data_IF_143029314847
#
_entry.id   IF_143029314847
#
_cell.length_a   1.000
_cell.length_b   1.000
_cell.length_c   1.000
_cell.angle_alpha   90.00
_cell.angle_beta   90.00
_cell.angle_gamma   90.00
#
_symmetry.space_group_name_H-M   'P 1'
#
loop_
_entity.id
_entity.type
_entity.pdbx_description
1 polymer ?
#
# COMPACT_ATOMS: atom_id res chain seq x y z
N UNK A 1 3.39 11.54 27.71
CA UNK A 1 4.25 12.25 28.24
C UNK A 1 5.19 11.31 29.52
N UNK A 2 5.94 10.88 29.04
CA UNK A 2 6.63 10.74 30.57
C UNK A 2 7.04 11.52 31.84
N UNK A 3 6.51 11.32 32.90
CA UNK A 3 6.77 12.36 34.09
C UNK A 3 7.83 13.03 34.45
N UNK A 4 9.31 12.86 33.63
CA UNK A 4 10.26 13.52 33.58
C UNK A 4 10.91 13.42 32.14
N UNK A 5 11.12 14.46 32.10
CA UNK A 5 11.80 15.55 30.66
C UNK A 5 13.22 14.50 30.70
N UNK A 6 13.51 13.34 30.23
CA UNK A 6 14.87 12.49 30.14
C UNK A 6 15.29 13.57 28.90
N UNK A 7 16.82 13.67 28.65
CA UNK A 7 17.96 14.38 27.57
C UNK A 7 17.93 13.47 26.72
N UNK A 8 17.11 12.17 26.60
CA UNK A 8 16.26 11.85 25.42
C UNK A 8 17.91 10.83 24.86
N UNK A 9 17.55 9.74 24.12
CA UNK A 9 18.56 8.88 23.40
C UNK A 9 19.27 9.77 22.87
N UNK A 10 19.16 10.88 22.59
CA UNK A 10 20.13 11.82 21.40
C UNK A 10 21.32 12.52 22.87
N UNK A 11 21.15 12.79 23.81
CA UNK A 11 22.15 13.58 24.19
C UNK A 11 23.18 12.67 25.39
N UNK A 12 21.97 11.64 25.94
CA UNK A 12 23.32 10.13 26.72
C UNK A 12 23.07 8.97 26.14
N UNK A 13 24.05 8.77 26.52
CA UNK A 13 24.36 7.08 26.05
C UNK A 13 24.37 6.44 27.13
N UNK A 14 24.14 4.93 27.17
CA UNK A 14 23.73 3.87 27.62
C UNK A 14 23.32 4.10 29.50
N UNK A 15 22.96 5.32 29.76
CA UNK A 15 22.51 5.80 31.04
C UNK A 15 21.46 5.03 31.72
N UNK A 16 21.99 4.72 32.96
CA UNK A 16 20.89 4.18 34.38
C UNK A 16 19.59 3.99 34.37
N UNK A 17 19.26 5.06 33.67
CA UNK A 17 17.74 5.61 33.50
C UNK A 17 17.31 5.87 31.68
N UNK A 18 18.33 5.39 31.06
CA UNK A 18 17.86 4.87 29.63
C UNK A 18 17.33 3.56 29.60
N UNK A 19 17.36 2.53 31.05
CA UNK A 19 17.00 1.27 31.39
C UNK A 19 15.86 1.27 31.93
N UNK A 20 14.38 1.44 32.08
CA UNK A 20 13.52 1.35 33.16
C UNK A 20 13.56 0.09 33.84
N UNK A 21 13.93 0.09 35.15
CA UNK A 21 13.67 -1.07 36.22
C UNK A 21 12.35 -1.27 36.43
N UNK A 22 11.51 -0.04 36.74
CA UNK A 22 10.42 0.38 37.07
C UNK A 22 8.96 0.54 36.23
N UNK A 23 8.70 0.16 35.07
CA UNK A 23 7.58 0.65 34.19
C UNK A 23 7.41 1.95 33.94
N UNK A 24 7.86 3.18 33.84
CA UNK A 24 7.15 4.61 33.43
C UNK A 24 6.10 4.37 33.23
N UNK A 25 5.02 4.40 33.71
CA UNK A 25 3.40 4.36 33.22
C UNK A 25 3.41 5.51 32.07
N UNK A 26 3.59 5.18 30.64
CA UNK A 26 3.05 6.30 29.72
C UNK A 26 2.17 6.78 30.16
N UNK A 27 2.51 8.18 30.58
CA UNK A 27 0.72 8.92 31.26
C UNK A 27 -0.13 8.35 30.14
N UNK A 28 -0.95 7.82 30.57
CA UNK A 28 -2.43 7.12 30.15
C UNK A 28 -3.01 8.12 28.50
N UNK A 29 -2.30 8.08 27.64
CA UNK A 29 -3.28 8.69 26.77
C UNK A 29 -4.65 9.26 27.14
N UNK A 30 -5.18 10.07 27.19
CA UNK A 30 -6.50 10.50 28.07
C UNK A 30 -7.73 9.18 27.83
N UNK A 31 -8.39 8.43 28.70
CA UNK A 31 -8.86 7.41 29.08
C UNK A 31 -10.45 7.42 27.95
N UNK A 32 -10.51 9.49 28.04
CA UNK A 32 -11.60 9.83 27.33
C UNK A 32 -10.91 9.93 25.55
N UNK A 33 -9.60 10.28 25.04
CA UNK A 33 -9.47 9.93 23.50
C UNK A 33 -9.22 8.61 23.37
N UNK A 34 -8.55 8.02 24.15
CA UNK A 34 -8.90 6.59 23.43
C UNK A 34 -9.85 5.69 23.15
N UNK A 35 -11.29 6.27 24.43
CA UNK A 35 -12.75 6.00 24.52
C UNK A 35 -13.10 6.25 23.16
N UNK A 36 -12.97 7.29 22.82
CA UNK A 36 -13.40 8.48 21.17
C UNK A 36 -12.53 7.84 19.98
N UNK A 37 -11.45 7.39 19.90
CA UNK A 37 -10.59 6.60 19.13
C UNK A 37 -11.26 5.03 18.49
N UNK A 38 -11.01 4.38 20.11
CA UNK A 38 -12.01 3.60 20.23
C UNK A 38 -13.75 3.13 19.54
N UNK A 39 -14.34 3.86 19.83
CA UNK A 39 -15.72 4.21 19.70
C UNK A 39 -15.66 4.66 18.07
N UNK A 40 -15.01 5.34 17.76
CA UNK A 40 -14.94 5.94 16.33
C UNK A 40 -14.00 5.06 15.05
N UNK A 41 -13.19 4.21 15.39
CA UNK A 41 -12.41 3.35 14.28
C UNK A 41 -12.62 1.89 14.87
N UNK A 42 -12.81 1.57 16.24
CA UNK A 42 -12.91 0.06 16.40
C UNK A 42 -14.05 -0.55 16.89
N UNK A 43 -15.13 -0.11 17.53
CA UNK A 43 -16.32 -0.34 17.92
C UNK A 43 -17.63 -0.57 16.97
N UNK A 44 -17.44 0.86 15.94
CA UNK A 44 -18.29 1.18 14.98
C UNK A 44 -18.15 0.22 13.93
N UNK A 45 -19.55 -0.56 13.47
CA UNK A 45 -19.35 -1.19 11.90
C UNK A 45 -19.59 -0.22 11.23
N UNK A 46 -18.18 -0.35 10.26
CA UNK A 46 -18.61 0.61 9.37
C UNK A 46 -19.57 0.05 8.12
N UNK A 47 -20.47 1.35 8.12
CA UNK A 47 -21.81 1.37 7.42
C UNK A 47 -21.69 2.41 6.11
N UNK A 48 -22.95 2.05 5.37
CA UNK A 48 -22.27 2.46 3.77
C UNK A 48 -23.40 3.71 4.07
N UNK A 49 -23.52 4.98 3.47
CA UNK A 49 -24.38 5.80 3.67
C UNK A 49 -24.82 5.54 2.22
N UNK A 50 -26.54 5.32 2.46
CA UNK A 50 -27.58 4.92 1.32
C UNK A 50 -28.60 6.31 1.58
N UNK A 51 -29.35 6.68 0.28
CA UNK A 51 -30.44 7.21 -0.29
C UNK A 51 -31.73 6.80 -0.34
N UNK A 52 -32.99 6.62 -0.23
CA UNK A 52 -33.64 5.94 -0.43
C UNK A 52 -35.01 6.58 -1.23
N UNK A 53 -35.69 6.26 -2.05
CA UNK A 53 -36.67 6.93 -2.86
C UNK A 53 -37.92 5.69 -3.19
N UNK A 54 -39.18 6.18 -2.16
CA UNK A 54 -40.22 4.89 -2.48
C UNK A 54 -41.39 5.69 -3.15
N UNK A 55 -41.58 4.70 -4.15
CA UNK A 55 -42.65 5.33 -5.11
C UNK A 55 -44.10 4.23 -4.52
N UNK A 56 -44.89 5.20 -4.53
CA UNK A 56 -46.06 4.45 -4.05
C UNK A 56 -47.31 5.05 -5.02
N UNK A 57 -47.80 4.49 -6.06
CA UNK A 57 -48.74 4.85 -7.07
C UNK A 57 -49.97 4.16 -7.32
N UNK A 58 -51.19 4.19 -6.71
CA UNK A 58 -52.58 3.39 -6.37
C UNK A 58 -52.26 2.37 -8.25
N UNK A 59 -52.57 1.21 -7.85
CA UNK A 59 -52.95 -0.02 -9.28
C UNK A 59 -51.31 -0.21 -10.20
N UNK A 60 -50.26 0.12 -9.52
CA UNK A 60 -48.44 0.26 -9.53
C UNK A 60 -48.28 -0.69 -8.39
N UNK A 61 -47.19 -1.48 -9.04
CA UNK A 61 -46.51 -2.06 -7.72
C UNK A 61 -45.81 -0.57 -7.03
N UNK A 62 -45.45 -1.15 -5.76
CA UNK A 62 -44.46 -0.47 -5.18
C UNK A 62 -43.25 -0.22 -5.56
N UNK A 63 -42.51 0.89 -5.43
CA UNK A 63 -41.12 1.02 -6.43
C UNK A 63 -40.12 1.26 -5.20
N UNK A 64 -38.88 0.60 -4.87
CA UNK A 64 -38.21 1.44 -3.75
C UNK A 64 -36.63 1.38 -4.88
N UNK A 65 -36.06 2.59 -4.55
CA UNK A 65 -34.76 2.75 -5.12
C UNK A 65 -33.61 3.31 -3.96
N UNK A 66 -32.85 2.44 -4.03
CA UNK A 66 -31.25 2.82 -3.25
C UNK A 66 -30.57 3.48 -3.83
N UNK A 67 -29.57 4.15 -3.14
CA UNK A 67 -28.57 4.82 -3.87
C UNK A 67 -27.31 4.75 -2.38
N UNK A 68 -26.00 4.52 -3.38
CA UNK A 68 -25.42 4.87 -2.34
C UNK A 68 -24.43 6.01 -2.81
N UNK A 69 -23.98 6.65 -1.58
CA UNK A 69 -23.16 8.36 -2.04
C UNK A 69 -21.90 7.94 -1.47
N UNK A 70 -21.40 8.46 -2.29
CA UNK A 70 -19.66 8.68 -1.94
C UNK A 70 -19.62 9.31 -1.05
N UNK A 71 -18.81 8.96 -0.02
CA UNK A 71 -18.02 10.30 1.08
C UNK A 71 -16.84 10.75 -0.04
N UNK A 72 -16.81 12.34 0.02
CA UNK A 72 -15.23 12.90 -0.89
C UNK A 72 -14.22 12.34 0.07
N UNK A 73 -14.57 11.77 1.18
CA UNK A 73 -12.83 11.48 2.22
C UNK A 73 -12.39 10.25 2.33
N UNK A 74 -13.21 8.92 1.58
CA UNK A 74 -12.70 7.69 1.18
C UNK A 74 -11.68 7.90 0.26
N UNK A 75 -10.98 7.03 0.14
CA UNK A 75 -9.25 6.99 -0.73
C UNK A 75 -10.06 6.41 -1.62
N UNK A 76 -11.08 5.68 -2.06
CA UNK A 76 -11.16 4.94 -2.97
C UNK A 76 -12.81 5.10 -3.17
N UNK A 77 -12.88 6.12 -4.72
CA UNK A 77 -14.12 6.48 -5.56
C UNK A 77 -14.78 5.02 -5.23
N UNK A 78 -15.89 4.90 -4.71
CA UNK A 78 -17.00 4.16 -5.15
C UNK A 78 -17.69 4.28 -5.99
N UNK A 79 -17.10 3.21 -6.95
CA UNK A 79 -18.94 4.07 -7.96
C UNK A 79 -20.40 4.12 -7.01
N UNK A 80 -20.77 4.91 -7.95
CA UNK A 80 -22.22 5.35 -7.57
C UNK A 80 -23.32 3.75 -7.67
N UNK A 81 -23.44 3.05 -6.88
CA UNK A 81 -23.95 1.81 -7.44
C UNK A 81 -25.63 2.33 -6.67
N UNK A 82 -26.64 1.62 -7.23
CA UNK A 82 -28.28 1.92 -7.51
C UNK A 82 -29.03 0.69 -7.53
N UNK A 83 -29.62 0.55 -7.00
CA UNK A 83 -30.52 -0.97 -6.52
C UNK A 83 -32.32 -0.34 -6.94
N UNK A 84 -33.00 -0.99 -7.65
CA UNK A 84 -34.67 -0.92 -7.72
C UNK A 84 -35.24 -1.97 -7.59
N UNK A 85 -35.99 -2.09 -6.65
CA UNK A 85 -37.00 -3.23 -6.79
C UNK A 85 -38.53 -2.57 -6.64
N UNK A 86 -39.29 -3.93 -7.04
CA UNK A 86 -40.80 -3.27 -6.95
C UNK A 86 -41.12 -4.91 -6.13
N UNK A 87 -42.58 -4.28 -5.71
CA UNK A 87 -43.34 -5.05 -4.29
C UNK A 87 -44.75 -5.05 -4.80
N UNK A 88 -45.35 -5.42 -3.99
CA UNK A 88 -47.19 -5.54 -4.14
C UNK A 88 -47.80 -4.83 -4.60
N UNK A 89 -48.74 -4.52 -5.44
CA UNK A 89 -49.59 -3.34 -5.87
C UNK A 89 -50.30 -2.99 -4.89
N UNK A 90 -49.92 -1.82 -5.05
CA UNK A 90 -50.63 -0.02 -3.80
C UNK A 90 -52.26 -0.21 -3.70
N UNK A 91 -52.88 -0.37 -3.43
CA UNK A 91 -54.88 -0.02 -2.99
C UNK A 91 -55.11 1.11 -2.32
N UNK A 92 -56.19 1.72 -2.89
CA UNK A 92 -57.18 2.35 -1.79
C UNK A 92 -57.09 2.30 -0.71
N UNK A 93 -56.94 3.08 -0.08
CA UNK A 93 -56.95 2.82 1.59
C UNK A 93 -58.82 3.28 1.83
N UNK A 94 -59.64 1.80 3.01
CA UNK A 94 -60.77 1.74 2.96
C UNK A 94 -60.75 2.19 4.52
N UNK A 95 -59.96 2.06 5.25
CA UNK A 95 -60.14 2.51 7.00
C UNK A 95 -58.70 3.10 7.46
N UNK A 96 -57.81 2.82 6.88
CA UNK A 96 -57.08 4.31 6.99
C UNK A 96 -56.04 4.65 6.20
N UNK A 97 -55.62 6.09 5.67
CA UNK A 97 -54.60 5.84 4.31
C UNK A 97 -53.29 6.15 5.48
N UNK A 98 -52.13 4.98 4.80
CA UNK A 98 -51.02 4.99 4.79
C UNK A 98 -50.07 6.48 5.10
N UNK A 99 -49.54 6.89 6.15
CA UNK A 99 -48.77 8.39 6.17
C UNK A 99 -47.44 8.22 5.38
N UNK A 100 -46.57 9.28 5.28
CA UNK A 100 -45.89 9.28 5.02
C UNK A 100 -44.32 9.20 6.07
N UNK A 101 -44.96 9.31 7.16
CA UNK A 101 -44.03 9.46 8.52
C UNK A 101 -43.71 8.02 8.82
N UNK A 102 -44.82 7.26 8.41
CA UNK A 102 -44.52 5.97 8.55
C UNK A 102 -44.24 4.62 7.55
N UNK A 103 -44.75 5.29 6.48
CA UNK A 103 -43.08 4.88 5.42
C UNK A 103 -41.86 5.02 5.98
N UNK A 104 -41.69 6.47 5.92
CA UNK A 104 -40.03 6.44 5.93
C UNK A 104 -39.73 6.04 7.36
N UNK A 105 -40.68 5.74 8.73
CA UNK A 105 -39.84 4.73 9.76
C UNK A 105 -40.01 3.41 9.46
N UNK A 106 -40.36 2.53 8.54
CA UNK A 106 -40.95 1.33 8.08
C UNK A 106 -39.59 1.35 7.34
N UNK A 107 -38.79 1.89 6.08
CA UNK A 107 -38.11 1.72 5.47
C UNK A 107 -36.55 2.10 6.14
N UNK A 108 -36.60 3.09 7.09
CA UNK A 108 -35.22 3.65 7.91
C UNK A 108 -34.55 2.47 8.80
N UNK A 109 -35.63 1.62 9.15
CA UNK A 109 -35.05 0.53 9.92
C UNK A 109 -34.22 -0.56 8.94
N UNK A 110 -32.84 -0.14 8.98
CA UNK A 110 -31.81 -0.58 8.52
C UNK A 110 -30.98 -1.43 9.57
N UNK A 111 -31.03 -1.47 10.69
CA UNK A 111 -30.56 -2.20 11.81
C UNK A 111 -30.32 -4.05 11.56
N UNK A 112 -29.09 -4.03 11.84
CA UNK A 112 -28.45 -5.19 11.28
C UNK A 112 -27.77 -5.44 9.71
N UNK A 113 -27.89 -4.29 9.35
CA UNK A 113 -27.51 -4.26 7.47
C UNK A 113 -25.81 -3.61 8.03
N UNK A 114 -25.57 -3.47 6.85
CA UNK A 114 -24.30 -2.66 6.36
C UNK A 114 -24.19 -1.22 5.99
N UNK A 115 -25.83 -1.18 6.31
CA UNK A 115 -26.17 0.53 5.63
C UNK A 115 -26.64 1.61 6.64
N UNK A 116 -26.74 2.85 6.35
CA UNK A 116 -27.30 3.64 7.25
C UNK A 116 -28.07 4.34 6.42
N UNK A 117 -29.20 5.27 6.21
CA UNK A 117 -30.01 6.26 5.99
C UNK A 117 -29.85 7.37 5.97
N UNK A 118 -29.31 8.05 5.30
CA UNK A 118 -29.07 9.66 5.29
C UNK A 118 -30.70 10.02 5.10
N UNK A 119 -31.16 9.75 3.59
CA UNK A 119 -32.07 10.46 3.31
C UNK A 119 -33.54 9.36 2.48
N UNK A 120 -34.81 10.11 2.93
CA UNK A 120 -35.54 8.93 2.42
C UNK A 120 -36.90 9.59 2.14
N UNK A 121 -37.21 9.66 0.89
CA UNK A 121 -38.36 10.40 -0.07
C UNK A 121 -39.23 9.30 -0.25
N UNK A 122 -40.47 9.94 -0.31
CA UNK A 122 -41.76 9.62 -0.69
C UNK A 122 -42.82 9.96 -1.55
N UNK A 123 -42.99 9.22 -2.64
CA UNK A 123 -43.05 10.23 -4.27
C UNK A 123 -44.95 8.87 -3.92
N UNK A 124 -45.90 10.19 -4.14
CA UNK A 124 -47.16 9.25 -4.83
C UNK A 124 -48.49 9.33 -3.62
N UNK A 125 -47.61 9.48 -2.69
CA UNK A 125 -48.37 9.22 -1.54
C UNK A 125 -49.38 10.31 -1.38
N UNK A 126 -49.15 11.87 -1.84
CA UNK A 126 -50.20 12.93 -1.84
C UNK A 126 -51.24 13.37 -3.16
N UNK A 127 -51.26 12.67 -3.96
CA UNK A 127 -51.60 12.57 -5.53
C UNK A 127 -53.09 12.33 -5.38
N UNK A 128 -53.23 11.07 -4.40
CA UNK A 128 -55.19 10.86 -4.75
C UNK A 128 -55.53 11.46 -3.32
N UNK A 129 -57.01 11.33 -3.67
CA UNK A 129 -57.89 12.14 -2.46
C UNK A 129 -58.51 10.81 -1.60
N UNK A 130 -58.71 9.52 -2.06
CA UNK A 130 -58.96 8.23 -1.21
C UNK A 130 -57.92 7.94 -0.35
N UNK A 131 -56.50 8.88 -0.43
CA UNK A 131 -55.41 7.90 0.16
C UNK A 131 -54.82 6.41 -0.19
N UNK A 132 -53.57 6.21 0.16
CA UNK A 132 -52.85 5.20 -0.16
C UNK A 132 -52.79 4.07 0.54
N UNK A 133 -52.70 2.48 0.40
CA UNK A 133 -52.71 1.61 1.30
C UNK A 133 -51.53 0.68 1.05
N UNK A 134 -50.99 0.44 1.87
CA UNK A 134 -50.18 -0.93 1.46
C UNK A 134 -49.82 -1.40 3.13
N UNK A 135 -49.91 -2.89 3.21
CA UNK A 135 -49.50 -3.47 3.96
C UNK A 135 -47.76 -3.24 4.75
N UNK A 136 -48.06 -2.77 6.03
CA UNK A 136 -46.92 -2.88 6.68
C UNK A 136 -45.82 -4.32 6.13
N UNK A 137 -46.13 -5.21 5.99
CA UNK A 137 -45.48 -6.67 6.06
C UNK A 137 -44.59 -6.25 4.71
N UNK A 138 -45.94 -5.67 3.57
CA UNK A 138 -45.19 -5.13 2.28
C UNK A 138 -43.75 -4.57 1.81
N UNK A 139 -44.12 -3.69 2.88
CA UNK A 139 -42.99 -2.31 3.18
C UNK A 139 -41.71 -2.89 3.60
N UNK A 140 -41.89 -3.98 4.67
CA UNK A 140 -40.68 -4.48 5.37
C UNK A 140 -40.14 -5.14 4.33
N UNK A 141 -40.70 -6.20 3.23
CA UNK A 141 -40.44 -7.03 2.28
C UNK A 141 -39.36 -6.23 1.15
N UNK A 142 -40.06 -5.28 1.01
CA UNK A 142 -39.81 -4.41 0.15
C UNK A 142 -38.34 -3.53 0.53
N UNK A 143 -38.44 -3.38 1.77
CA UNK A 143 -36.77 -2.71 2.00
C UNK A 143 -35.68 -3.69 2.22
N UNK A 144 -36.20 -5.05 2.60
CA UNK A 144 -34.99 -6.14 2.76
C UNK A 144 -34.56 -6.47 1.38
N UNK A 145 -35.76 -6.87 0.33
CA UNK A 145 -35.17 -7.08 -1.05
C UNK A 145 -34.34 -5.86 -1.62
N UNK A 146 -34.49 -4.76 -1.41
CA UNK A 146 -33.58 -3.86 -1.71
C UNK A 146 -32.76 -3.51 -1.09
N UNK A 147 -32.86 -3.81 -0.01
CA UNK A 147 -31.06 -3.70 1.15
C UNK A 147 -29.58 -5.35 0.05
N UNK A 148 -30.78 -6.29 -0.06
CA UNK A 148 -29.63 -7.28 -0.93
C UNK A 148 -29.72 -7.27 -2.20
N UNK A 149 -30.60 -6.63 -2.66
CA UNK A 149 -30.03 -6.17 -4.29
C UNK A 149 -29.22 -5.24 -4.14
N UNK A 150 -28.68 -4.19 -3.60
CA UNK A 150 -27.92 -3.46 -3.21
C UNK A 150 -26.69 -3.71 -3.31
N UNK A 151 -26.74 -4.70 -1.56
CA UNK A 151 -25.58 -5.81 -1.28
C UNK A 151 -24.99 -6.76 -2.68
N UNK A 152 -25.50 -7.38 -2.95
CA UNK A 152 -25.41 -8.01 -4.38
C UNK A 152 -24.68 -7.34 -5.39
N UNK A 153 -25.19 -5.96 -5.65
CA UNK A 153 -24.30 -5.09 -6.87
C UNK A 153 -22.84 -4.64 -6.31
N UNK A 154 -23.25 -4.49 -4.95
CA UNK A 154 -21.76 -4.04 -4.16
C UNK A 154 -20.80 -4.76 -4.55
N UNK A 155 -21.12 -6.03 -4.20
CA UNK A 155 -20.49 -7.26 -4.20
C UNK A 155 -19.67 -7.65 -5.64
N UNK A 156 -20.87 -7.80 -6.33
CA UNK A 156 -20.09 -7.77 -8.32
C UNK A 156 -19.65 -6.73 -8.80
N UNK A 157 -18.77 -5.82 -8.43
CA UNK A 157 -18.43 -4.59 -8.70
C UNK A 157 -16.67 -5.60 -9.05
N UNK A 158 -16.01 -4.96 -9.97
CA UNK A 158 -15.43 -5.92 -10.64
C UNK A 158 -13.65 -5.41 -9.62
N UNK A 159 -13.85 -4.79 -8.66
CA UNK A 159 -12.66 -3.87 -8.23
C UNK A 159 -13.16 -4.58 -6.47
N UNK A 160 -14.37 -5.48 -6.07
CA UNK A 160 -14.41 -5.48 -5.30
C UNK A 160 -13.46 -6.55 -4.62
N UNK A 161 -12.73 -6.51 -3.32
CA UNK A 161 -11.70 -7.47 -3.16
C UNK A 161 -11.85 -8.12 -1.95
N UNK A 162 -13.63 -8.68 -1.30
CA UNK A 162 -14.25 -9.27 -0.50
C UNK A 162 -15.20 -9.88 -1.76
N UNK A 163 -15.10 -10.35 -2.48
CA UNK A 163 -15.56 -11.27 -2.75
C UNK A 163 -15.00 -12.42 -3.04
N UNK A 164 -15.66 -13.90 -2.57
CA UNK A 164 -14.73 -15.03 -2.73
C UNK A 164 -14.32 -14.74 -4.23
N UNK A 165 -12.97 -14.45 -4.44
CA UNK A 165 -12.67 -15.02 -5.57
C UNK A 165 -13.12 -16.46 -5.44
N UNK A 166 -13.82 -17.23 -6.16
CA UNK A 166 -13.64 -18.21 -6.85
C UNK A 166 -12.25 -18.53 -7.13
N UNK A 167 -11.37 -19.21 -6.10
CA UNK A 167 -10.07 -20.29 -6.92
C UNK A 167 -10.66 -20.71 -7.71
N UNK A 168 -11.29 -20.59 -8.58
CA UNK A 168 -10.06 -20.98 -10.11
C UNK A 168 -8.80 -21.07 -9.63
N UNK A 169 -8.90 -22.15 -8.83
CA UNK A 169 -7.29 -22.35 -9.09
C UNK A 169 -6.62 -22.40 -11.11
N UNK A 170 -6.60 -21.45 -10.97
CA UNK A 170 -5.56 -20.79 -12.00
C UNK A 170 -4.73 -22.52 -11.51
N UNK A 171 -5.13 -23.41 -12.87
CA UNK A 171 -3.74 -24.76 -12.27
C UNK A 171 -2.96 -24.34 -11.72
N UNK A 172 -1.66 -24.52 -10.72
CA UNK A 172 -0.76 -24.08 -10.17
C UNK A 172 -0.44 -24.64 -11.69
N UNK A 173 0.47 -23.75 -12.38
CA UNK A 173 0.82 -24.52 -14.07
C UNK A 173 1.87 -25.23 -13.10
N UNK A 174 1.80 -26.50 -13.59
CA UNK A 174 2.56 -27.57 -13.50
C UNK A 174 3.86 -27.39 -13.97
N UNK A 175 4.70 -26.58 -12.89
CA UNK A 175 5.87 -26.19 -13.67
C UNK A 175 6.68 -27.37 -14.49
N UNK A 176 6.57 -28.60 -15.04
CA UNK A 176 6.60 -29.61 -15.25
C UNK A 176 5.68 -29.67 -16.51
N UNK A 177 7.20 -29.85 -17.39
CA UNK A 177 6.10 -29.98 -18.87
C UNK A 177 5.62 -29.18 -19.89
N UNK A 178 6.15 -28.56 -20.52
CA UNK A 178 5.48 -27.54 -21.74
C UNK A 178 6.25 -26.30 -22.51
N UNK A 179 6.38 -26.18 -22.16
CA UNK A 179 7.75 -25.03 -23.16
C UNK A 179 8.88 -24.41 -21.76
N UNK A 180 10.18 -25.10 -21.73
CA UNK A 180 11.29 -24.63 -20.94
C UNK A 180 11.68 -23.25 -21.48
N UNK A 181 10.99 -22.32 -20.78
CA UNK A 181 11.47 -21.09 -20.40
C UNK A 181 12.31 -21.35 -19.41
N UNK A 182 13.95 -21.66 -19.76
CA UNK A 182 14.91 -21.53 -19.08
C UNK A 182 15.28 -19.94 -18.54
N UNK A 183 14.66 -19.54 -17.84
CA UNK A 183 14.70 -18.07 -17.29
C UNK A 183 16.11 -18.55 -16.40
N UNK A 184 17.40 -18.43 -16.66
CA UNK A 184 18.63 -18.27 -16.05
C UNK A 184 17.88 -17.55 -14.68
N UNK A 185 18.06 -17.99 -13.56
CA UNK A 185 17.61 -17.64 -12.37
C UNK A 185 18.81 -16.89 -12.01
N UNK A 186 18.91 -15.85 -11.74
CA UNK A 186 20.21 -14.67 -11.29
C UNK A 186 20.17 -15.01 -9.63
N UNK A 187 21.54 -15.60 -9.24
CA UNK A 187 21.34 -15.88 -7.54
C UNK A 187 22.33 -14.29 -7.08
N UNK A 188 21.68 -14.09 -6.34
CA UNK A 188 22.05 -12.49 -5.52
C UNK A 188 22.22 -13.24 -4.39
N UNK A 189 23.90 -13.00 -3.62
CA UNK A 189 24.49 -13.77 -2.46
C UNK A 189 24.85 -12.22 -1.60
N UNK A 190 24.41 -12.75 -0.12
CA UNK A 190 24.63 -11.44 0.59
C UNK A 190 25.75 -12.27 1.80
N UNK A 191 26.89 -11.50 2.24
CA UNK A 191 28.32 -11.88 2.89
C UNK A 191 28.43 -10.72 3.78
N UNK A 192 28.42 -10.98 5.26
CA UNK A 192 28.88 -10.37 6.44
C UNK A 192 30.42 -10.51 6.27
N UNK A 193 30.64 -11.92 6.19
CA UNK A 193 32.80 -12.19 6.60
C UNK A 193 33.43 -12.79 5.66
N UNK A 194 34.82 -12.43 5.35
CA UNK A 194 35.63 -13.26 4.49
C UNK A 194 35.27 -14.60 4.34
N UNK A 195 35.11 -15.72 5.23
CA UNK A 195 34.88 -16.81 5.52
C UNK A 195 33.70 -16.86 5.25
N UNK A 196 32.58 -16.58 4.67
CA UNK A 196 31.45 -16.53 4.36
C UNK A 196 31.70 -16.38 2.59
N UNK A 197 32.33 -15.50 2.49
CA UNK A 197 33.01 -15.46 1.25
C UNK A 197 33.95 -16.85 0.35
N UNK A 198 34.72 -16.84 1.10
CA UNK A 198 36.05 -18.11 0.86
C UNK A 198 34.58 -19.24 0.91
N UNK A 199 33.99 -19.60 1.76
CA UNK A 199 32.80 -20.67 1.47
C UNK A 199 32.09 -20.37 -0.10
N UNK A 200 31.07 -19.30 -0.19
CA UNK A 200 30.69 -19.07 -1.50
C UNK A 200 31.62 -19.59 -2.61
N UNK A 201 32.68 -18.83 -2.56
CA UNK A 201 33.47 -19.58 -3.89
C UNK A 201 34.00 -21.16 -3.75
N UNK A 202 34.47 -21.47 -3.01
CA UNK A 202 34.50 -23.09 -2.71
C UNK A 202 33.19 -23.91 -3.14
N UNK A 203 31.74 -23.27 -3.00
CA UNK A 203 30.69 -23.93 -3.61
C UNK A 203 30.76 -24.18 -4.97
N UNK A 204 30.30 -25.10 -5.89
CA UNK A 204 29.38 -24.96 -7.45
C UNK A 204 28.54 -23.72 -7.36
N UNK A 205 28.20 -22.80 -6.80
CA UNK A 205 27.27 -21.67 -7.11
C UNK A 205 27.43 -20.64 -8.03
N UNK A 206 26.84 -20.59 -8.89
CA UNK A 206 27.19 -19.57 -9.52
C UNK A 206 26.84 -17.93 -9.37
N UNK A 207 27.24 -17.32 -8.70
CA UNK A 207 26.37 -15.73 -7.79
C UNK A 207 26.47 -14.58 -9.39
N UNK A 208 25.30 -14.04 -9.36
CA UNK A 208 25.44 -12.79 -10.13
C UNK A 208 25.71 -11.36 -9.59
N UNK A 209 25.44 -11.79 -8.44
CA UNK A 209 25.65 -10.21 -7.30
C UNK A 209 26.35 -10.95 -6.28
N UNK A 210 27.30 -10.22 -5.61
CA UNK A 210 28.04 -10.36 -4.23
C UNK A 210 27.50 -9.16 -3.88
N UNK A 211 26.71 -8.92 -2.25
CA UNK A 211 26.89 -8.19 -1.68
C UNK A 211 27.60 -8.39 -0.47
N UNK A 212 28.60 -7.67 0.01
CA UNK A 212 30.07 -7.68 0.84
C UNK A 212 29.72 -6.82 2.09
N UNK A 213 29.51 -6.94 3.46
CA UNK A 213 29.53 -6.16 4.27
C UNK A 213 30.84 -5.26 4.24
N UNK A 214 30.59 -4.35 4.93
CA UNK A 214 31.69 -2.86 4.63
C UNK A 214 33.17 -3.23 5.51
N UNK A 215 33.13 -3.98 6.84
CA UNK A 215 34.02 -4.46 7.38
C UNK A 215 35.22 -4.90 6.83
N UNK A 216 34.91 -6.04 6.26
CA UNK A 216 35.81 -7.09 5.41
C UNK A 216 36.30 -6.21 4.19
N UNK A 217 35.20 -5.42 3.22
CA UNK A 217 36.04 -4.50 2.19
C UNK A 217 37.26 -3.23 2.81
N UNK A 218 36.52 -2.68 4.10
CA UNK A 218 37.86 -1.76 4.68
C UNK A 218 39.01 -2.61 5.06
N UNK A 219 38.78 -3.75 5.54
CA UNK A 219 39.93 -4.24 6.11
C UNK A 219 40.97 -5.05 4.98
N UNK A 220 40.60 -5.43 3.98
CA UNK A 220 41.00 -6.05 2.88
C UNK A 220 40.70 -6.19 1.38
N UNK A 221 40.89 -4.45 1.42
CA UNK A 221 40.47 -4.18 -0.21
C UNK A 221 40.55 -5.43 -1.46
N UNK A 222 41.61 -6.34 -1.48
CA UNK A 222 41.98 -7.03 -2.43
C UNK A 222 41.24 -8.23 -2.29
N UNK A 223 39.91 -8.43 -1.70
CA UNK A 223 39.31 -9.38 -1.80
C UNK A 223 38.26 -9.25 -3.07
N UNK A 224 38.00 -7.75 -3.72
CA UNK A 224 37.29 -7.35 -5.15
C UNK A 224 38.35 -8.01 -6.30
N UNK A 225 39.27 -8.11 -5.63
CA UNK A 225 40.32 -8.73 -6.64
C UNK A 225 40.43 -9.82 -6.96
N UNK A 226 40.53 -10.48 -5.55
CA UNK A 226 40.26 -12.00 -5.65
C UNK A 226 38.96 -12.45 -6.23
N UNK A 227 38.04 -11.73 -6.09
CA UNK A 227 36.62 -12.45 -6.39
C UNK A 227 36.27 -12.30 -7.94
N UNK A 228 36.96 -11.20 -9.11
CA UNK A 228 36.66 -11.04 -10.33
C UNK A 228 38.32 -12.28 -10.80
N UNK A 229 39.05 -12.57 -10.20
CA UNK A 229 40.24 -12.90 -10.81
C UNK A 229 39.60 -14.95 -10.38
N UNK A 230 38.63 -15.22 -9.46
CA UNK A 230 38.37 -16.55 -8.85
C UNK A 230 37.14 -16.89 -10.14
N UNK A 231 36.49 -15.61 -10.59
CA UNK A 231 35.13 -16.17 -11.29
C UNK A 231 35.47 -15.79 -12.85
N UNK A 232 35.05 -17.12 -13.33
CA UNK A 232 35.00 -16.81 -15.15
C UNK A 232 34.44 -15.58 -15.81
N UNK A 233 33.16 -15.27 -15.29
CA UNK A 233 32.30 -14.47 -15.20
C UNK A 233 32.08 -13.93 -14.10
N UNK A 234 32.38 -12.95 -13.89
CA UNK A 234 32.65 -11.78 -12.19
C UNK A 234 31.08 -11.50 -11.88
N UNK A 235 30.90 -11.95 -11.09
CA UNK A 235 29.86 -11.08 -10.30
C UNK A 235 30.13 -9.52 -10.49
N UNK A 236 28.71 -9.18 -9.93
CA UNK A 236 28.56 -7.94 -9.74
C UNK A 236 29.06 -7.53 -8.16
N UNK A 237 29.99 -6.82 -7.77
CA UNK A 237 30.27 -6.39 -6.31
C UNK A 237 29.45 -5.64 -5.96
N UNK A 238 28.34 -5.51 -4.42
CA UNK A 238 28.11 -4.37 -4.49
C UNK A 238 28.55 -4.59 -2.29
N UNK A 239 28.89 -2.95 -2.11
CA UNK A 239 29.47 -2.89 -0.67
C UNK A 239 27.69 -2.94 0.75
N UNK A 240 27.50 -3.91 0.88
CA UNK A 240 26.18 -3.61 2.13
C UNK A 240 26.54 -3.33 3.20
N UNK A 241 26.49 -1.92 2.63
CA UNK A 241 26.36 -0.69 4.36
C UNK A 241 25.48 -1.66 5.59
N UNK A 242 26.14 -0.65 6.55
CA UNK A 242 25.40 -1.22 7.84
C UNK A 242 24.07 -0.75 7.93
N UNK A 243 23.19 -1.82 9.31
CA UNK A 243 22.16 -1.21 9.74
C UNK A 243 21.88 -0.01 10.39
N UNK A 244 23.33 0.58 10.95
CA UNK A 244 22.67 1.84 11.32
C UNK A 244 24.04 2.49 11.82
N UNK A 245 24.64 3.84 11.10
CA UNK A 245 25.82 4.05 11.43
C UNK A 245 25.63 5.39 12.90
N UNK A 246 26.69 5.00 13.81
CA UNK A 246 26.99 6.19 14.85
C UNK A 246 28.49 6.31 14.73
N UNK A 247 28.98 7.47 15.42
CA UNK A 247 30.14 7.97 15.44
C UNK A 247 31.14 6.86 16.39
N UNK A 248 30.41 5.98 17.39
CA UNK A 248 31.13 4.90 17.51
C UNK A 248 30.64 3.35 17.16
N UNK A 249 30.27 3.70 16.11
CA UNK A 249 30.55 2.20 15.23
C UNK A 249 31.65 1.83 14.73
N UNK A 250 31.97 0.62 14.53
CA UNK A 250 33.41 0.16 13.61
C UNK A 250 33.61 0.90 12.51
N UNK A 251 32.50 1.37 11.78
CA UNK A 251 32.22 1.70 10.39
C UNK A 251 31.62 3.38 10.70
N UNK A 252 32.18 4.09 10.11
CA UNK A 252 31.60 5.64 10.59
C UNK A 252 31.61 5.82 8.82
N UNK A 253 30.32 6.81 8.63
CA UNK A 253 30.45 7.71 7.00
C UNK A 253 31.42 8.40 6.80
N UNK A 254 32.96 8.56 7.35
CA UNK A 254 34.16 8.74 6.71
C UNK A 254 34.32 7.42 6.05
N UNK A 255 34.00 6.29 6.74
CA UNK A 255 34.56 5.41 5.99
C UNK A 255 33.81 4.40 4.17
N UNK A 256 32.89 5.36 4.14
CA UNK A 256 32.60 5.31 2.48
C UNK A 256 33.15 6.21 1.73
N UNK A 257 34.03 7.11 1.94
CA UNK A 257 34.63 7.74 0.84
C UNK A 257 35.96 6.69 0.64
N UNK A 258 36.19 6.17 1.19
CA UNK A 258 37.09 4.78 1.21
C UNK A 258 36.38 3.67 -0.16
N UNK A 259 35.66 3.57 0.55
CA UNK A 259 34.66 2.62 -0.75
C UNK A 259 34.26 3.11 -2.19
N UNK A 260 34.02 4.61 -1.78
CA UNK A 260 33.83 5.36 -2.88
C UNK A 260 34.77 5.29 -4.47
N UNK A 261 36.19 5.27 -3.41
CA UNK A 261 37.57 4.95 -4.06
C UNK A 261 37.71 3.46 -4.68
N UNK A 262 36.80 2.23 -4.12
CA UNK A 262 37.24 0.94 -4.42
C UNK A 262 36.60 0.95 -5.57
N UNK A 263 36.57 -0.53 -7.15
CA UNK A 263 36.07 -0.49 -7.97
C UNK A 263 35.09 -1.91 -7.80
N UNK A 264 33.86 -1.03 -6.82
CA UNK A 264 32.65 -2.06 -6.71
C UNK A 264 32.08 -1.72 -7.59
N UNK A 265 30.60 -2.49 -7.84
CA UNK A 265 29.62 -1.83 -8.64
C UNK A 265 28.47 -1.08 -8.41
N UNK A 266 28.26 -1.18 -6.67
CA UNK A 266 27.17 -0.47 -6.13
C UNK A 266 27.46 -0.70 -4.85
N UNK A 267 26.15 -0.01 -4.14
CA UNK A 267 25.92 0.33 -2.74
C UNK A 267 24.51 -0.71 -2.58
N UNK A 268 24.57 -1.74 -1.36
CA UNK A 268 23.07 -1.86 -0.74
C UNK A 268 23.01 -0.84 0.57
N UNK A 269 22.04 -0.22 0.29
CA UNK A 269 21.67 0.80 1.27
C UNK A 269 20.89 0.05 2.58
N UNK A 270 21.44 0.19 3.70
CA UNK A 270 20.03 -0.16 4.60
C UNK A 270 19.49 1.11 5.36
N UNK A 271 20.84 1.99 5.42
CA UNK A 271 19.93 3.30 5.96
C UNK A 271 19.94 4.75 5.60
N UNK A 272 18.98 5.48 5.92
CA UNK A 272 18.83 6.67 4.90
C UNK A 272 19.89 7.80 5.20
N UNK A 273 20.82 7.98 6.12
CA UNK A 273 21.36 8.77 6.43
C UNK A 273 22.50 8.65 5.24
N UNK A 274 23.18 7.14 5.31
CA UNK A 274 23.69 6.73 4.34
C UNK A 274 23.87 7.20 2.82
N UNK A 275 22.51 6.56 2.69
CA UNK A 275 21.98 7.11 1.23
C UNK A 275 21.58 8.21 0.78
N UNK A 276 21.31 9.53 1.45
CA UNK A 276 21.67 11.30 1.57
C UNK A 276 22.96 11.44 1.49
N UNK A 277 24.00 10.79 2.49
CA UNK A 277 25.73 10.64 1.95
C UNK A 277 26.12 10.10 0.93
N UNK A 278 26.07 9.59 -0.17
CA UNK A 278 26.42 8.87 -1.10
C UNK A 278 25.89 10.06 -2.08
N UNK A 279 24.58 10.32 -1.76
CA UNK A 279 23.74 11.03 -2.69
C UNK A 279 24.68 12.76 -3.10
N UNK A 280 25.00 13.24 -2.09
CA UNK A 280 26.01 14.46 -1.42
C UNK A 280 27.10 14.15 -2.49
N UNK A 281 27.68 13.21 -2.03
CA UNK A 281 28.65 12.78 -2.76
C UNK A 281 29.14 12.94 -4.31
N UNK A 282 28.30 11.68 -4.76
CA UNK A 282 28.30 11.65 -6.13
C UNK A 282 27.75 13.20 -6.88
N UNK A 283 26.90 14.30 -6.49
CA UNK A 283 26.62 15.31 -6.97
C UNK A 283 27.90 16.58 -6.98
N UNK A 284 29.03 16.43 -5.89
CA UNK A 284 30.09 17.13 -5.75
C UNK A 284 31.22 16.18 -6.74
N UNK A 285 31.11 15.14 -7.24
CA UNK A 285 31.83 14.34 -8.18
C UNK A 285 31.91 14.02 -9.77
N UNK A 286 30.87 15.58 -9.90
CA UNK A 286 30.29 15.46 -11.48
C UNK A 286 31.36 14.60 -12.53
N UNK A 287 31.09 13.40 -13.04
CA UNK A 287 31.96 13.10 -14.14
C UNK A 287 32.53 11.56 -13.72
N UNK A 288 32.23 11.09 -12.06
CA UNK A 288 32.40 9.82 -11.62
C UNK A 288 31.31 8.82 -12.50
N UNK A 289 31.88 7.85 -12.61
CA UNK A 289 30.95 6.62 -12.51
C UNK A 289 29.76 6.30 -11.49
N UNK A 290 28.49 6.44 -12.43
CA UNK A 290 27.22 6.26 -11.65
C UNK A 290 27.21 4.54 -11.08
N UNK A 291 27.68 4.42 -9.50
CA UNK A 291 27.27 3.45 -8.98
C UNK A 291 25.65 3.13 -8.78
N UNK A 292 25.30 2.03 -8.63
CA UNK A 292 24.07 1.20 -8.57
C UNK A 292 23.62 1.37 -7.10
N UNK A 293 22.62 1.84 -6.97
CA UNK A 293 22.19 1.82 -5.29
C UNK A 293 20.91 0.72 -5.35
N UNK A 294 21.06 0.20 -4.06
CA UNK A 294 20.62 -1.10 -3.88
C UNK A 294 19.54 -0.51 -2.37
N UNK A 295 18.05 -0.33 -2.37
CA UNK A 295 17.79 -0.54 -1.14
C UNK A 295 17.60 -2.17 -0.64
N UNK A 296 17.84 -1.86 0.55
CA UNK A 296 17.70 -3.12 1.50
C UNK A 296 16.03 -3.02 1.82
N UNK A 297 15.32 -4.31 2.23
CA UNK A 297 14.39 -4.55 3.00
C UNK A 297 14.31 -3.72 4.09
N UNK A 298 15.11 -2.94 4.64
CA UNK A 298 15.18 -2.12 6.15
C UNK A 298 14.29 -1.23 5.94
N UNK A 299 14.83 -0.38 4.31
CA UNK A 299 14.04 0.60 4.29
C UNK A 299 12.69 0.70 4.07
N UNK A 300 11.74 -0.09 4.01
CA UNK A 300 10.25 -0.31 4.17
C UNK A 300 9.91 0.14 2.70
N UNK A 301 9.75 -0.36 1.74
CA UNK A 301 9.64 -0.41 0.71
C UNK A 301 8.61 -0.87 0.52
N UNK A 302 7.14 -0.51 1.32
CA UNK A 302 5.98 -1.69 1.76
C UNK A 302 5.10 -0.88 0.38
N UNK A 303 4.73 0.03 -0.12
CA UNK A 303 4.55 -0.03 -1.85
C UNK A 303 5.18 1.48 -2.60
N UNK A 304 4.44 1.31 -3.80
CA UNK A 304 4.86 1.98 -4.91
C UNK A 304 5.35 3.58 -4.79
N UNK A 305 5.05 4.18 -4.11
CA UNK A 305 4.98 5.62 -3.67
C UNK A 305 6.45 5.46 -2.64
N UNK A 306 6.58 4.83 -1.53
CA UNK A 306 7.67 4.24 -0.80
C UNK A 306 9.23 4.08 -1.87
N UNK A 307 9.12 3.27 -2.43
CA UNK A 307 9.79 3.04 -3.62
C UNK A 307 10.08 4.08 -4.19
N UNK A 308 9.32 5.00 -4.76
CA UNK A 308 9.37 6.18 -6.31
C UNK A 308 10.02 7.33 -5.37
N UNK A 309 9.69 7.22 -4.14
CA UNK A 309 10.05 8.28 -2.96
C UNK A 309 11.67 8.41 -2.62
N UNK A 310 12.54 7.10 -2.96
CA UNK A 310 14.03 6.85 -2.66
C UNK A 310 14.25 7.02 -4.01
N UNK A 311 15.60 7.64 -3.96
CA UNK A 311 16.59 7.80 -5.19
C UNK A 311 17.47 6.33 -5.12
N UNK A 312 17.22 5.55 -5.58
CA UNK A 312 17.55 3.70 -5.64
C UNK A 312 17.37 3.33 -7.41
N UNK A 313 18.25 2.45 -7.62
CA UNK A 313 17.94 2.13 -9.18
C UNK A 313 17.73 0.31 -8.72
N UNK A 314 17.19 -0.50 -7.22
CA UNK A 314 16.67 -1.25 -7.57
C UNK A 314 16.27 -1.43 -6.13
N UNK A 315 15.82 -2.32 -5.60
CA UNK A 315 15.14 -2.69 -3.64
C UNK A 315 14.88 -3.97 -3.77
N UNK A 316 14.87 -4.16 -2.27
CA UNK A 316 14.51 -5.57 -2.06
C UNK A 316 13.32 -5.93 -1.90
N UNK A 317 12.56 -6.61 -2.14
CA UNK A 317 10.82 -7.20 -1.85
C UNK A 317 10.60 -7.19 -0.60
N UNK A 318 9.95 -6.50 0.11
CA UNK A 318 9.45 -6.92 2.02
C UNK A 318 8.80 -8.17 1.95
N UNK A 319 9.42 -8.95 2.86
CA UNK A 319 8.76 -10.03 3.26
C UNK A 319 7.72 -10.07 3.72
N UNK A 320 7.25 -8.92 4.72
CA UNK A 320 5.60 -8.77 4.84
C UNK A 320 4.72 -8.38 4.35
N UNK A 321 4.85 -8.47 2.71
CA UNK A 321 3.97 -8.35 1.78
C UNK A 321 3.97 -9.78 1.53
N UNK A 322 2.63 -9.39 1.04
CA UNK A 322 1.72 -11.11 -0.14
C UNK A 322 2.02 -11.08 -1.25
N UNK A 323 2.21 -11.96 -1.68
CA UNK A 323 2.59 -12.22 -3.36
C UNK A 323 1.48 -11.20 -4.40
N UNK A 324 0.19 -11.15 -3.78
CA UNK A 324 -0.47 -10.35 -4.50
C UNK A 324 -0.18 -8.46 -4.22
N UNK A 325 0.12 -8.43 -3.21
CA UNK A 325 0.52 -6.59 -2.59
C UNK A 325 1.75 -6.58 -3.56
N UNK A 326 2.68 -7.55 -3.80
CA UNK A 326 3.87 -7.51 -4.38
C UNK A 326 3.92 -7.74 -5.84
N UNK A 327 3.17 -7.89 -6.30
CA UNK A 327 1.79 -7.83 -7.61
C UNK A 327 1.81 -6.63 -8.41
N UNK A 328 0.96 -5.72 -7.07
CA UNK A 328 0.00 -4.57 -7.22
C UNK A 328 1.21 -3.31 -7.23
N UNK A 329 2.31 -3.59 -6.53
CA UNK A 329 3.39 -2.31 -6.34
C UNK A 329 4.25 -2.44 -7.35
N UNK A 330 4.40 -3.96 -8.43
CA UNK A 330 5.02 -3.76 -9.38
C UNK A 330 4.47 -3.18 -10.57
N UNK A 331 3.31 -3.50 -10.66
CA UNK A 331 2.44 -3.25 -11.74
C UNK A 331 2.59 -1.89 -11.55
N UNK A 332 2.43 -1.19 -10.73
CA UNK A 332 1.86 0.51 -10.64
C UNK A 332 3.74 0.60 -10.35
N UNK A 333 4.70 0.57 -10.31
CA UNK A 333 5.87 0.45 -10.52
C UNK A 333 5.91 0.66 -12.02
N UNK A 334 5.82 -0.39 -12.49
CA UNK A 334 5.77 -0.35 -14.27
C UNK A 334 4.92 0.84 -15.34
N UNK A 335 3.79 1.15 -14.37
CA UNK A 335 2.74 2.18 -15.37
C UNK A 335 3.55 3.57 -14.89
N UNK A 336 4.16 3.60 -13.69
CA UNK A 336 4.80 4.50 -14.12
C UNK A 336 6.02 5.13 -14.07
N UNK A 337 6.84 4.16 -14.98
CA UNK A 337 7.97 4.14 -15.89
C UNK A 337 7.10 4.03 -16.91
N UNK A 338 6.27 3.53 -17.55
CA UNK A 338 6.02 3.79 -18.71
C UNK A 338 5.34 5.37 -19.21
N UNK A 339 4.65 5.73 -18.30
CA UNK A 339 3.91 7.08 -18.31
C UNK A 339 5.22 7.96 -18.21
N UNK A 340 6.79 8.01 -17.54
CA UNK A 340 7.57 8.84 -17.43
C UNK A 340 8.39 9.05 -18.94
N UNK A 341 8.16 7.51 -19.72
CA UNK A 341 8.81 6.73 -20.83
C UNK A 341 7.91 7.62 -22.07
N UNK A 342 6.57 7.49 -21.56
CA UNK A 342 5.98 8.46 -23.40
C UNK A 342 6.27 9.97 -22.74
N UNK A 343 5.71 10.81 -21.88
CA UNK A 343 6.54 12.15 -21.11
C UNK A 343 7.98 12.34 -21.90
N UNK A 344 8.41 11.95 -22.20
CA UNK A 344 10.26 11.95 -22.48
C UNK A 344 9.82 11.87 -24.23
N UNK A 345 8.90 11.16 -24.86
CA UNK A 345 9.13 11.28 -26.08
C UNK A 345 8.36 12.47 -26.36
N UNK A 346 7.31 13.08 -25.84
CA UNK A 346 6.42 14.01 -25.67
C UNK A 346 7.17 15.26 -25.41
N UNK A 347 7.77 15.19 -24.79
CA UNK A 347 9.04 16.67 -24.12
C UNK A 347 10.19 17.23 -25.24
N UNK A 348 9.72 16.70 -26.58
CA UNK A 348 10.51 17.00 -28.04
C UNK A 348 9.28 17.90 -28.84
N UNK A 349 8.55 18.58 -28.02
CA UNK A 349 7.11 19.08 -28.51
C UNK A 349 7.15 20.46 -27.73
N UNK A 350 7.62 21.68 -27.82
CA UNK A 350 7.11 22.33 -26.84
C UNK A 350 5.48 22.63 -26.19
N UNK A 351 5.21 22.65 -24.93
CA UNK A 351 4.63 23.22 -24.62
C UNK A 351 4.78 23.58 -22.56
N UNK A 352 5.31 25.35 -22.26
CA UNK A 352 4.93 25.90 -21.10
C UNK A 352 4.19 25.96 -20.83
N UNK A 353 3.76 25.31 -19.13
CA UNK A 353 2.69 25.65 -18.02
C UNK A 353 3.60 25.15 -16.73
N UNK A 354 3.00 25.98 -15.64
CA UNK A 354 3.82 25.94 -14.89
C UNK A 354 2.31 25.20 -13.74
N UNK A 355 2.62 24.23 -12.69
CA UNK A 355 2.41 24.47 -11.49
C UNK A 355 2.68 22.94 -10.83
N UNK A 356 4.06 22.56 -10.00
CA UNK A 356 4.02 22.02 -9.26
C UNK A 356 5.96 21.90 -8.90
N UNK A 357 6.86 22.40 -8.83
CA UNK A 357 8.05 22.35 -8.52
C UNK A 357 7.91 22.42 -6.98
N UNK A 358 8.06 21.06 -6.65
CA UNK A 358 9.07 20.13 -5.73
C UNK A 358 10.19 20.01 -6.19
N UNK A 359 11.28 21.14 -5.84
CA UNK A 359 12.80 21.23 -6.11
C UNK A 359 13.00 19.65 -5.42
N UNK A 360 12.91 18.62 -5.35
CA UNK A 360 13.97 17.70 -4.92
C UNK A 360 14.53 17.20 -5.82
N UNK A 361 16.21 18.09 -5.77
CA UNK A 361 17.01 17.94 -6.99
C UNK A 361 18.11 16.59 -6.79
N UNK A 362 17.24 15.46 -6.59
CA UNK A 362 18.03 14.45 -6.35
C UNK A 362 18.26 13.58 -8.25
N UNK A 363 18.74 12.98 -8.54
CA UNK A 363 19.13 12.31 -9.49
C UNK A 363 17.74 11.58 -9.84
N UNK A 364 16.96 11.98 -10.53
CA UNK A 364 15.79 10.57 -11.00
C UNK A 364 16.43 8.98 -11.81
N UNK A 365 15.99 8.34 -10.73
CA UNK A 365 17.32 6.80 -11.49
C UNK A 365 16.15 5.41 -11.77
N UNK A 366 16.18 5.11 -12.77
CA UNK A 366 14.79 4.19 -13.14
C UNK A 366 14.79 3.07 -12.88
N UNK A 367 14.34 2.06 -12.83
CA UNK A 367 14.11 1.00 -11.42
C UNK A 367 14.36 -0.66 -12.22
N UNK A 368 14.90 -1.64 -11.86
CA UNK A 368 15.53 -2.60 -11.88
C UNK A 368 14.31 -3.47 -11.34
N UNK A 369 13.09 -3.51 -12.54
CA UNK A 369 11.59 -4.34 -11.78
C UNK A 369 12.03 -5.75 -12.57
N UNK A 370 11.79 -6.68 -11.41
CA UNK A 370 12.20 -7.92 -11.89
C UNK A 370 10.37 -8.54 -12.79
N UNK A 371 10.91 -9.52 -13.87
CA UNK A 371 9.81 -9.28 -14.79
C UNK A 371 9.70 -11.12 -14.21
N UNK A 372 8.14 -11.15 -13.51
CA UNK A 372 7.47 -12.43 -13.24
C UNK A 372 7.13 -12.80 -14.40
#
# INVERSE_FOLDING_TARGET
MRSQIETGYYHRHNGREMVTLLQPGYSGSSETLLKEIRDLYLTGKKTIPVQMTARLIIGKPAELILKTVSKEHSLRAMDEVSASVRGEEVQEARKAPLQEEQVIRSLKKLGGTNFHCISCTVEGLTENRTGVFLPSAALNELRRRAVASLEEKILLQKDNPTLPVERKEVPLLSCHAGNEIVRKANLHVSVESEEQLSALMRSPLKADRISIGVLPLLQNPSLIQNIRSFYKESPQIFAALPFMTREETEVDLKDLDFLLQLPIDGFVIRNLEELAYLLAKEEKESGQRKRMLLADASLYCWNHRAVLALPVDAFTLPLELSFHDWGRMLTALREFESREFESREFESREFESREFERKSNFPKRSYEIPVY
#
